data_IF_796148253304
#
_entry.id   IF_796148253304
#
_cell.length_a   1.000
_cell.length_b   1.000
_cell.length_c   1.000
_cell.angle_alpha   90.00
_cell.angle_beta   90.00
_cell.angle_gamma   90.00
#
_symmetry.space_group_name_H-M   'P 1'
#
loop_
_entity.id
_entity.type
_entity.pdbx_description
1 polymer ?
#
# COMPACT_ATOMS: atom_id res chain seq x y z
N UNK A 1 -11.33 7.68 28.63
CA UNK A 1 -12.06 9.08 29.04
C UNK A 1 -13.25 8.24 27.55
N UNK A 2 -13.43 7.01 27.69
CA UNK A 2 -14.26 6.15 26.32
C UNK A 2 -15.69 6.60 27.54
N UNK A 3 -15.49 6.48 28.40
CA UNK A 3 -16.82 6.36 29.29
C UNK A 3 -17.72 7.39 29.56
N UNK A 4 -17.61 8.85 29.39
CA UNK A 4 -18.30 9.66 29.42
C UNK A 4 -19.07 10.15 28.43
N UNK A 5 -18.78 10.01 27.21
CA UNK A 5 -18.86 11.09 25.57
C UNK A 5 -20.21 10.00 25.49
N UNK A 6 -20.23 8.51 25.58
CA UNK A 6 -21.46 7.87 24.93
C UNK A 6 -22.94 8.30 25.38
N UNK A 7 -22.27 8.66 27.22
CA UNK A 7 -23.83 8.84 27.93
C UNK A 7 -24.18 10.45 27.48
N UNK A 8 -23.15 10.96 27.16
CA UNK A 8 -23.74 12.34 26.82
C UNK A 8 -24.19 12.65 25.36
N UNK A 9 -23.46 11.68 24.17
CA UNK A 9 -24.18 12.45 22.81
C UNK A 9 -25.34 11.47 22.52
N UNK A 10 -25.71 10.64 23.10
CA UNK A 10 -27.25 10.04 23.12
C UNK A 10 -27.57 9.51 24.47
N UNK A 11 -29.16 10.22 24.70
CA UNK A 11 -29.35 9.89 26.54
C UNK A 11 -29.83 8.19 26.38
N UNK A 12 -28.92 7.75 25.88
CA UNK A 12 -29.06 6.11 25.68
C UNK A 12 -28.37 5.08 26.06
N UNK A 13 -26.92 5.74 26.81
CA UNK A 13 -25.84 5.01 26.51
C UNK A 13 -25.17 4.96 28.35
N UNK A 14 -25.48 4.19 29.12
CA UNK A 14 -24.48 3.49 30.73
C UNK A 14 -23.77 3.17 30.40
N UNK A 15 -22.23 3.44 31.06
CA UNK A 15 -20.88 3.80 30.51
C UNK A 15 -20.26 2.25 31.11
N UNK A 16 -21.00 1.43 31.47
CA UNK A 16 -19.96 0.33 31.98
C UNK A 16 -20.99 -0.72 31.45
N UNK A 17 -21.94 -0.45 30.70
CA UNK A 17 -23.16 -1.69 30.45
C UNK A 17 -23.33 -1.90 29.10
N UNK A 18 -22.23 -1.66 27.97
CA UNK A 18 -21.93 -1.82 26.75
C UNK A 18 -21.27 -3.08 26.15
N UNK A 19 -20.38 -3.52 27.27
CA UNK A 19 -19.51 -4.49 27.10
C UNK A 19 -19.63 -5.44 28.20
N UNK A 20 -20.20 -6.67 27.70
CA UNK A 20 -20.40 -7.99 28.48
C UNK A 20 -18.60 -8.69 29.24
N UNK A 21 -17.57 -7.52 28.95
CA UNK A 21 -15.80 -7.74 30.03
C UNK A 21 -15.26 -6.23 29.53
N UNK A 22 -15.75 -5.32 30.05
CA UNK A 22 -15.70 -4.05 30.19
C UNK A 22 -14.33 -3.58 30.57
N UNK A 23 -13.69 -4.53 31.10
CA UNK A 23 -12.16 -4.65 31.79
C UNK A 23 -11.11 -4.31 30.59
N UNK A 24 -11.56 -4.78 29.44
CA UNK A 24 -10.66 -5.30 28.29
C UNK A 24 -9.93 -3.74 27.24
N UNK A 25 -11.38 -2.95 27.86
CA UNK A 25 -10.79 -1.26 26.50
C UNK A 25 -11.41 -0.67 27.69
N UNK A 26 -11.99 -0.16 28.54
CA UNK A 26 -12.62 0.60 29.16
C UNK A 26 -11.46 1.81 29.60
N UNK A 27 -10.03 1.47 29.82
CA UNK A 27 -9.20 2.42 30.50
C UNK A 27 -7.69 3.38 29.52
N UNK A 28 -8.32 2.87 28.27
CA UNK A 28 -7.74 3.54 27.36
C UNK A 28 -8.00 3.92 25.50
N UNK A 29 -9.16 3.24 25.70
CA UNK A 29 -9.84 3.63 24.60
C UNK A 29 -10.66 5.00 24.18
N UNK A 30 -10.41 5.94 23.40
CA UNK A 30 -11.20 7.25 22.95
C UNK A 30 -12.19 7.22 22.56
N UNK A 31 -13.43 7.36 22.62
CA UNK A 31 -14.74 7.37 21.72
C UNK A 31 -14.52 8.09 20.11
N UNK A 32 -14.69 7.88 19.23
CA UNK A 32 -14.36 9.21 18.26
C UNK A 32 -15.86 8.82 17.44
N UNK A 33 -16.90 7.48 17.02
CA UNK A 33 -17.85 7.65 16.46
C UNK A 33 -18.13 6.35 16.64
N UNK A 34 -19.67 6.11 16.14
CA UNK A 34 -20.10 4.46 15.34
C UNK A 34 -21.03 4.56 15.04
N UNK A 35 -21.68 3.64 14.17
CA UNK A 35 -22.71 3.51 12.88
C UNK A 35 -23.21 2.67 13.23
N UNK A 36 -24.43 2.21 13.09
CA UNK A 36 -25.44 1.37 12.83
C UNK A 36 -25.42 0.72 11.70
N UNK A 37 -24.93 -0.42 11.33
CA UNK A 37 -25.41 -0.90 10.49
C UNK A 37 -25.90 -2.37 10.43
N UNK A 38 -26.50 -3.25 9.34
CA UNK A 38 -27.59 -4.18 9.12
C UNK A 38 -27.21 -5.32 9.79
N UNK A 39 -28.02 -6.05 10.59
CA UNK A 39 -28.38 -7.67 11.20
C UNK A 39 -27.68 -7.09 12.70
N UNK A 40 -28.34 -5.97 13.34
CA UNK A 40 -28.22 -5.27 14.93
C UNK A 40 -26.62 -4.99 15.26
N UNK A 41 -26.14 -5.07 14.18
CA UNK A 41 -24.61 -4.68 14.73
C UNK A 41 -24.19 -3.09 14.52
N UNK A 42 -22.82 -2.87 15.22
CA UNK A 42 -22.62 -1.48 15.35
C UNK A 42 -20.90 -1.21 15.24
N UNK A 43 -20.70 -0.44 14.37
CA UNK A 43 -19.36 -0.28 14.17
C UNK A 43 -18.74 0.65 15.03
N UNK A 44 -17.78 0.06 16.17
CA UNK A 44 -17.57 1.43 16.97
C UNK A 44 -15.91 1.93 15.99
N UNK A 45 -15.61 3.29 16.60
CA UNK A 45 -14.53 3.48 15.78
C UNK A 45 -13.47 4.13 17.32
N UNK A 46 -12.93 4.05 17.35
CA UNK A 46 -12.16 4.83 18.67
C UNK A 46 -10.26 5.43 18.25
N UNK A 47 -9.71 6.56 19.20
CA UNK A 47 -8.56 6.33 18.90
C UNK A 47 -7.75 5.41 18.74
N UNK A 48 -7.79 3.90 18.95
CA UNK A 48 -6.75 3.13 19.01
C UNK A 48 -7.31 1.85 18.00
N UNK A 49 -8.43 1.82 17.83
CA UNK A 49 -8.73 0.77 17.38
C UNK A 49 -10.49 0.68 16.32
N UNK A 50 -10.70 0.25 15.24
CA UNK A 50 -12.11 -0.48 14.75
C UNK A 50 -13.05 -1.78 15.29
N UNK A 51 -13.88 -1.47 16.13
CA UNK A 51 -14.64 -2.80 16.51
C UNK A 51 -16.37 -2.97 15.65
N UNK A 52 -16.14 -4.44 15.95
CA UNK A 52 -17.77 -4.54 15.70
C UNK A 52 -18.25 -5.19 16.53
N UNK A 53 -19.70 -4.68 16.58
CA UNK A 53 -20.31 -5.25 18.41
C UNK A 53 -21.53 -6.09 17.50
N UNK A 54 -22.38 -7.07 18.04
CA UNK A 54 -22.89 -7.60 18.00
C UNK A 54 -24.44 -6.67 19.17
N UNK A 55 -25.39 -5.65 18.91
CA UNK A 55 -26.11 -5.67 19.48
C UNK A 55 -27.82 -6.17 19.67
N UNK A 56 -28.21 -7.23 20.45
CA UNK A 56 -29.21 -7.21 19.82
C UNK A 56 -30.49 -6.65 20.66
N UNK A 57 -30.66 -6.11 21.49
CA UNK A 57 -31.35 -5.11 22.37
C UNK A 57 -30.36 -3.31 22.40
N UNK A 58 -30.88 -2.56 21.31
CA UNK A 58 -30.41 -1.37 21.35
C UNK A 58 -31.30 -0.34 22.70
N UNK A 59 -32.66 -1.12 22.93
CA UNK A 59 -32.91 0.12 23.88
C UNK A 59 -32.84 -0.45 25.51
N UNK A 60 -32.01 -1.65 25.75
CA UNK A 60 -32.09 -2.30 26.70
C UNK A 60 -30.56 -2.73 26.84
N UNK A 61 -29.67 -2.09 26.56
CA UNK A 61 -28.04 -2.72 26.82
C UNK A 61 -27.70 -2.67 28.63
N UNK A 62 -28.65 -2.16 29.24
CA UNK A 62 -27.95 -2.58 30.55
C UNK A 62 -28.49 -3.82 31.22
N UNK A 63 -29.46 -4.67 30.49
CA UNK A 63 -29.89 -5.75 30.79
C UNK A 63 -28.89 -6.86 29.75
N UNK A 64 -28.78 -6.59 28.18
CA UNK A 64 -28.55 -7.14 27.16
C UNK A 64 -27.01 -6.10 26.88
N UNK A 65 -25.62 -6.68 27.20
CA UNK A 65 -24.75 -5.78 26.56
C UNK A 65 -24.22 -6.38 25.71
N UNK A 66 -23.91 -5.22 24.53
CA UNK A 66 -23.15 -6.04 23.08
C UNK A 66 -22.03 -6.64 23.54
N UNK A 67 -22.34 -7.70 21.91
CA UNK A 67 -20.97 -8.74 22.36
C UNK A 67 -19.71 -8.31 21.03
N UNK A 68 -18.84 -8.34 21.64
CA UNK A 68 -17.64 -7.93 20.35
C UNK A 68 -17.68 -9.66 19.73
N UNK A 69 -17.76 -9.01 18.28
CA UNK A 69 -17.25 -9.67 17.09
C UNK A 69 -16.17 -9.98 17.20
N UNK A 70 -15.08 -9.16 16.65
CA UNK A 70 -14.38 -8.94 16.30
C UNK A 70 -13.67 -7.44 16.82
N UNK A 71 -12.51 -6.57 16.87
CA UNK A 71 -11.95 -5.38 17.16
C UNK A 71 -10.46 -5.81 16.15
N UNK A 72 -10.05 -4.43 16.02
CA UNK A 72 -8.38 -4.29 15.08
C UNK A 72 -7.94 -3.11 15.40
N UNK A 73 -7.10 -3.68 16.32
CA UNK A 73 -6.27 -2.30 16.15
C UNK A 73 -5.71 -1.53 15.51
N UNK A 74 -4.97 -0.57 14.97
CA UNK A 74 -4.54 0.31 14.38
C UNK A 74 -3.59 0.18 13.91
N UNK A 75 -2.83 -0.56 14.53
CA UNK A 75 -1.49 -0.94 14.62
C UNK A 75 -1.40 -1.71 13.56
N UNK A 76 -2.37 -3.17 13.80
CA UNK A 76 -2.72 -4.03 12.89
C UNK A 76 -3.19 -4.37 11.55
N UNK A 77 -3.64 -2.76 11.48
CA UNK A 77 -4.71 -2.24 9.98
C UNK A 77 -3.82 -2.08 9.12
N UNK A 78 -3.97 -2.51 7.74
CA UNK A 78 -3.37 -2.43 6.82
C UNK A 78 -3.87 -2.22 5.53
N UNK A 79 -4.96 -1.90 5.37
CA UNK A 79 -5.58 -1.24 4.15
C UNK A 79 -6.76 -0.88 3.98
N UNK A 80 -7.39 -0.77 3.64
CA UNK A 80 -8.75 -0.05 3.66
C UNK A 80 -9.35 -0.47 2.61
N UNK A 81 -10.75 -1.14 1.73
CA UNK A 81 -11.09 -1.19 0.60
C UNK A 81 -12.17 -0.83 0.23
N UNK A 82 -13.28 -0.62 -0.55
CA UNK A 82 -14.58 -0.97 -0.64
C UNK A 82 -15.08 -1.58 -1.45
N UNK A 83 -15.86 -2.02 -1.54
CA UNK A 83 -16.45 -3.13 -2.58
C UNK A 83 -17.94 -3.16 -2.62
N UNK A 84 -17.97 -3.05 -4.18
CA UNK A 84 -19.43 -3.74 -4.75
C UNK A 84 -19.70 -4.69 -4.96
N UNK A 85 -20.32 -5.63 -3.56
CA UNK A 85 -20.75 -6.86 -3.31
C UNK A 85 -22.24 -6.91 -4.38
N UNK A 86 -22.32 -6.99 -5.69
CA UNK A 86 -23.58 -7.37 -6.42
C UNK A 86 -24.33 -5.67 -6.29
N UNK A 87 -24.06 -4.83 -6.14
CA UNK A 87 -24.54 -3.44 -5.70
C UNK A 87 -23.55 -2.21 -6.64
N UNK A 88 -24.63 -0.70 -6.89
CA UNK A 88 -24.10 -0.28 -8.24
C UNK A 88 -22.83 0.51 -7.33
N UNK A 89 -23.13 0.42 -5.85
CA UNK A 89 -22.29 1.45 -5.22
C UNK A 89 -21.73 0.66 -3.90
N UNK A 90 -20.44 1.54 -3.39
CA UNK A 90 -19.68 0.61 -2.47
C UNK A 90 -20.82 -0.28 -1.16
N UNK A 91 -20.90 -1.41 -1.00
CA UNK A 91 -21.66 -2.09 0.41
C UNK A 91 -21.13 -2.36 1.50
N UNK A 92 -19.73 -2.75 1.16
CA UNK A 92 -18.89 -3.64 1.93
C UNK A 92 -17.54 -2.53 2.13
N UNK A 93 -17.23 -2.71 3.36
CA UNK A 93 -15.80 -2.18 4.05
C UNK A 93 -14.97 -3.42 4.25
N UNK A 94 -14.21 -3.31 3.71
CA UNK A 94 -13.21 -4.41 3.79
C UNK A 94 -11.56 -3.56 4.60
N UNK A 95 -11.24 -4.65 5.79
CA UNK A 95 -9.87 -4.24 6.62
C UNK A 95 -9.25 -4.79 6.77
N UNK A 96 -8.06 -5.03 5.28
CA UNK A 96 -7.17 -5.58 5.58
C UNK A 96 -5.94 -5.99 6.58
N UNK A 97 -5.98 -7.06 7.37
CA UNK A 97 -4.90 -6.94 8.49
C UNK A 97 -3.41 -7.54 8.10
N UNK A 98 -2.64 -7.07 8.34
CA UNK A 98 -1.04 -6.97 8.95
C UNK A 98 -0.54 -8.47 9.00
N UNK A 99 -0.93 -8.75 10.13
CA UNK A 99 -0.94 -10.72 10.85
C UNK A 99 -1.82 -10.87 11.15
N UNK A 100 -1.59 -12.35 9.95
CA UNK A 100 -2.29 -13.61 10.22
C UNK A 100 -2.12 -14.86 9.88
N UNK A 101 -2.78 -15.73 10.77
CA UNK A 101 -1.96 -17.41 10.44
C UNK A 101 -3.07 -18.08 9.00
N UNK A 102 -2.56 -18.28 8.45
CA UNK A 102 -3.91 -19.55 7.54
C UNK A 102 -5.11 -19.72 7.92
N UNK A 103 -5.38 -20.24 9.40
CA UNK A 103 -6.46 -20.99 9.64
C UNK A 103 -7.37 -19.63 10.27
N UNK A 104 -6.51 -17.76 10.08
CA UNK A 104 -7.34 -16.86 10.79
C UNK A 104 -8.28 -16.70 9.45
N UNK A 105 -8.77 -15.38 9.73
CA UNK A 105 -9.45 -14.29 8.36
C UNK A 105 -8.21 -13.19 8.18
N UNK A 106 -7.83 -12.98 6.86
CA UNK A 106 -7.05 -11.93 6.96
C UNK A 106 -7.57 -10.58 6.52
N UNK A 107 -8.68 -10.35 6.44
CA UNK A 107 -9.76 -9.29 6.46
C UNK A 107 -10.64 -9.22 7.29
N UNK A 108 -11.08 -8.03 8.00
CA UNK A 108 -12.41 -7.99 8.64
C UNK A 108 -13.50 -7.27 7.63
N UNK A 109 -14.84 -7.68 7.67
CA UNK A 109 -15.46 -7.42 6.67
C UNK A 109 -17.42 -6.55 7.51
N UNK A 110 -17.02 -5.14 7.28
CA UNK A 110 -18.20 -4.72 7.53
C UNK A 110 -19.20 -4.26 6.22
N UNK A 111 -20.75 -4.99 6.89
CA UNK A 111 -21.54 -4.84 5.51
C UNK A 111 -21.92 -3.86 5.95
N UNK A 112 -22.63 -2.62 4.71
CA UNK A 112 -23.23 -1.78 5.04
C UNK A 112 -24.65 -1.84 4.62
N UNK A 113 -25.27 -0.66 5.10
CA UNK A 113 -26.63 -0.89 4.55
C UNK A 113 -26.84 -0.50 2.92
N UNK A 114 -27.10 -0.99 1.72
CA UNK A 114 -27.45 -0.25 0.57
C UNK A 114 -28.70 0.08 0.23
N UNK A 115 -28.83 1.58 0.65
CA UNK A 115 -29.99 2.27 0.32
C UNK A 115 -30.16 2.65 -1.01
N UNK A 116 -30.52 2.02 -1.77
CA UNK A 116 -30.62 2.40 -3.19
C UNK A 116 -31.36 4.12 -3.72
N UNK A 117 -31.92 4.90 -2.73
CA UNK A 117 -32.80 5.83 -2.82
C UNK A 117 -32.47 7.27 -2.53
N UNK A 118 -32.37 8.03 -3.07
CA UNK A 118 -32.26 9.40 -3.56
C UNK A 118 -30.68 9.90 -4.09
N UNK A 119 -30.82 10.35 -4.94
CA UNK A 119 -29.81 11.11 -5.90
C UNK A 119 -28.97 12.25 -5.08
N UNK A 120 -27.67 12.00 -4.49
CA UNK A 120 -27.16 12.69 -3.78
C UNK A 120 -26.54 12.17 -2.68
N UNK A 121 -27.36 11.26 -1.87
CA UNK A 121 -26.63 10.63 -0.54
C UNK A 121 -24.96 9.96 -0.86
N UNK A 122 -24.02 10.15 0.10
CA UNK A 122 -22.90 9.19 -0.51
C UNK A 122 -23.33 7.91 0.70
N UNK A 123 -22.65 6.91 -0.14
CA UNK A 123 -23.10 5.36 0.82
C UNK A 123 -22.41 5.63 1.69
N UNK A 124 -23.31 4.51 3.07
CA UNK A 124 -23.08 4.28 4.10
C UNK A 124 -21.18 3.80 4.36
N UNK A 125 -20.93 3.10 3.21
CA UNK A 125 -19.58 2.11 3.49
C UNK A 125 -18.66 3.15 3.23
N UNK A 126 -18.60 3.83 2.48
CA UNK A 126 -18.12 5.25 2.63
C UNK A 126 -17.70 6.15 3.55
N UNK A 127 -18.42 6.83 4.14
CA UNK A 127 -19.09 7.17 5.16
C UNK A 127 -18.12 6.49 6.34
N UNK A 128 -18.33 4.95 6.59
CA UNK A 128 -17.57 4.83 7.94
C UNK A 128 -16.04 4.45 7.47
N UNK A 129 -16.27 4.40 6.03
CA UNK A 129 -14.45 4.44 5.11
C UNK A 129 -14.08 5.44 5.54
N UNK A 130 -14.40 6.45 5.69
CA UNK A 130 -13.64 7.98 5.70
C UNK A 130 -13.16 8.37 7.41
N UNK A 131 -14.47 7.68 8.27
CA UNK A 131 -14.03 8.21 9.60
C UNK A 131 -12.91 7.28 10.00
N UNK A 132 -13.05 5.56 9.57
CA UNK A 132 -12.01 5.22 10.18
C UNK A 132 -10.65 5.28 9.18
N UNK A 133 -10.63 5.48 8.29
CA UNK A 133 -9.43 6.39 7.34
C UNK A 133 -8.87 7.25 8.09
N UNK A 134 -9.61 8.22 8.44
CA UNK A 134 -9.31 9.90 9.27
C UNK A 134 -8.34 9.22 10.03
N UNK A 135 -9.51 8.40 11.33
CA UNK A 135 -8.85 8.01 12.93
C UNK A 135 -7.56 6.92 12.47
N UNK A 136 -7.32 6.33 11.24
CA UNK A 136 -6.46 5.29 11.60
C UNK A 136 -4.64 6.44 10.93
N UNK A 137 -4.99 7.42 10.31
CA UNK A 137 -4.85 8.42 9.91
C UNK A 137 -3.65 9.22 11.20
N UNK A 138 -4.34 9.35 11.76
CA UNK A 138 -4.22 10.28 13.26
C UNK A 138 -3.26 9.88 13.90
N UNK A 139 -4.12 8.16 14.28
CA UNK A 139 -3.10 7.65 15.18
C UNK A 139 -1.63 7.36 14.64
N UNK A 140 -1.41 7.05 13.22
CA UNK A 140 -0.71 7.08 12.59
C UNK A 140 0.25 8.39 12.56
N UNK A 141 -0.01 9.14 12.60
CA UNK A 141 0.57 10.54 13.07
C UNK A 141 1.37 10.62 14.15
N UNK A 142 0.16 10.73 14.70
CA UNK A 142 0.89 10.34 16.59
C UNK A 142 2.01 9.87 16.72
N UNK A 143 1.57 8.31 16.76
CA UNK A 143 2.75 7.19 16.65
C UNK A 143 4.22 7.45 16.31
N UNK A 144 4.27 8.25 14.58
CA UNK A 144 5.57 8.49 14.48
C UNK A 144 5.90 10.01 15.03
N UNK A 145 5.52 11.07 15.42
CA UNK A 145 5.30 11.87 16.55
C UNK A 145 6.48 11.05 17.87
N UNK A 146 5.62 10.63 18.22
CA UNK A 146 6.46 9.58 19.64
C UNK A 146 7.63 9.28 19.46
N UNK A 147 7.79 8.66 18.07
CA UNK A 147 9.11 8.31 18.29
C UNK A 147 10.31 9.25 18.22
N UNK A 148 9.80 10.52 17.37
CA UNK A 148 11.08 11.41 16.88
C UNK A 148 11.28 12.14 18.29
N UNK A 149 10.53 12.41 19.64
CA UNK A 149 10.89 12.38 20.43
C UNK A 149 12.22 12.16 21.39
N UNK A 150 12.89 11.85 21.11
CA UNK A 150 14.45 11.68 21.87
C UNK A 150 14.89 13.00 22.15
N UNK A 151 15.52 13.40 23.23
CA UNK A 151 16.03 14.55 23.56
C UNK A 151 17.19 14.76 23.13
N UNK A 152 17.74 15.88 22.25
CA UNK A 152 18.70 16.49 21.42
C UNK A 152 19.61 16.79 21.85
N UNK A 153 19.98 15.85 23.11
CA UNK A 153 21.38 16.43 24.02
C UNK A 153 22.77 16.48 23.84
N UNK A 154 22.52 15.33 22.49
CA UNK A 154 23.69 14.48 21.82
C UNK A 154 23.83 15.03 20.17
N UNK A 155 24.30 16.31 20.16
CA UNK A 155 25.32 16.91 18.65
C UNK A 155 26.02 15.70 17.89
N UNK A 156 25.49 15.68 16.72
CA UNK A 156 26.17 14.61 16.18
C UNK A 156 25.94 13.18 15.66
N UNK A 157 24.69 13.04 15.16
CA UNK A 157 24.62 11.53 14.77
C UNK A 157 23.79 11.71 12.90
N UNK A 158 24.80 11.57 12.33
CA UNK A 158 24.15 10.94 10.64
C UNK A 158 23.32 9.88 10.78
N UNK A 159 22.00 10.28 10.43
CA UNK A 159 20.92 9.35 10.28
C UNK A 159 21.06 8.64 9.05
N UNK A 160 21.80 7.39 9.25
CA UNK A 160 21.96 6.35 8.47
C UNK A 160 20.72 5.22 8.75
N UNK A 161 19.32 5.24 7.78
CA UNK A 161 18.45 4.02 8.09
C UNK A 161 18.91 2.71 7.63
N UNK A 162 19.05 2.15 7.99
CA UNK A 162 19.67 0.16 7.20
C UNK A 162 19.79 -0.29 8.53
N UNK A 163 18.67 -1.03 9.42
CA UNK A 163 18.81 -2.18 10.32
C UNK A 163 18.32 -3.23 9.30
N UNK A 164 19.37 -3.34 8.72
CA UNK A 164 19.39 -5.29 7.94
C UNK A 164 20.52 -5.53 7.86
N UNK A 165 21.07 -6.79 8.82
CA UNK A 165 22.49 -7.46 8.61
C UNK A 165 22.89 -7.72 8.13
N UNK A 166 24.30 -7.04 8.06
CA UNK A 166 25.38 -6.97 6.69
C UNK A 166 26.57 -7.33 7.43
N UNK A 167 27.66 -8.22 7.47
CA UNK A 167 28.83 -8.93 7.89
C UNK A 167 30.03 -7.26 7.16
N UNK A 168 30.63 -7.00 7.93
CA UNK A 168 31.42 -6.14 8.01
C UNK A 168 32.34 -6.42 6.81
N UNK A 169 32.66 -4.93 6.08
CA UNK A 169 34.14 -5.48 5.30
C UNK A 169 34.97 -4.14 6.28
N UNK A 170 36.63 -4.59 6.78
CA UNK A 170 37.40 -4.06 7.14
C UNK A 170 37.69 -2.97 6.15
N UNK A 171 37.85 -1.45 7.15
CA UNK A 171 38.70 -0.41 6.41
C UNK A 171 40.09 -0.72 6.10
N UNK A 172 40.12 -0.20 4.95
CA UNK A 172 41.75 -0.02 4.25
C UNK A 172 42.09 1.65 4.02
N UNK A 173 42.60 2.05 4.94
CA UNK A 173 43.50 3.47 4.70
C UNK A 173 43.45 4.46 3.27
N UNK A 174 43.36 5.31 3.67
CA UNK A 174 43.69 6.64 2.57
C UNK A 174 44.98 6.37 1.46
N UNK A 175 44.48 6.44 0.41
CA UNK A 175 45.79 7.36 -0.43
C UNK A 175 44.99 8.88 -1.42
N UNK A 176 45.96 9.26 -0.68
CA UNK A 176 45.38 10.78 -1.50
C UNK A 176 46.35 11.01 -2.97
N UNK A 177 46.07 10.86 -3.61
CA UNK A 177 46.57 10.55 -5.18
C UNK A 177 45.92 11.70 -5.72
N UNK A 178 46.59 12.60 -6.12
CA UNK A 178 46.12 13.82 -6.62
C UNK A 178 46.53 13.88 -8.20
N UNK A 179 45.46 13.67 -9.12
CA UNK A 179 45.14 13.29 -10.38
C UNK A 179 45.06 14.65 -11.24
N UNK A 180 46.21 15.42 -11.93
CA UNK A 180 46.26 16.39 -12.72
C UNK A 180 44.94 16.60 -13.42
N UNK A 181 44.29 18.25 -13.14
CA UNK A 181 43.53 18.19 -14.31
C UNK A 181 44.13 17.80 -15.82
N UNK A 182 43.02 16.71 -16.12
CA UNK A 182 42.87 16.32 -17.86
C UNK A 182 41.86 17.51 -17.91
N UNK A 183 42.09 18.72 -18.28
CA UNK A 183 40.86 19.42 -18.93
C UNK A 183 40.08 18.65 -20.29
N UNK A 184 38.77 17.68 -20.02
CA UNK A 184 37.91 17.61 -21.33
C UNK A 184 36.86 18.23 -21.03
N UNK A 185 36.91 18.65 -22.25
CA UNK A 185 36.34 19.97 -22.83
C UNK A 185 35.01 19.33 -23.34
N UNK A 186 33.59 19.70 -22.92
CA UNK A 186 32.47 18.97 -23.16
C UNK A 186 32.18 17.99 -22.89
N UNK A 187 30.93 17.80 -21.72
CA UNK A 187 29.39 18.18 -22.49
C UNK A 187 28.52 18.83 -20.56
N UNK A 188 28.10 20.45 -21.00
CA UNK A 188 27.36 20.83 -20.44
C UNK A 188 26.37 20.98 -21.43
N UNK A 189 25.40 19.58 -21.49
CA UNK A 189 24.41 19.13 -22.16
C UNK A 189 23.09 18.50 -21.74
N UNK A 190 23.49 17.32 -20.76
CA UNK A 190 22.43 16.58 -20.91
C UNK A 190 21.48 16.84 -19.49
N UNK A 191 21.67 17.88 -18.81
CA UNK A 191 20.86 18.18 -17.69
C UNK A 191 19.24 18.25 -17.74
N UNK A 192 19.24 18.27 -19.20
CA UNK A 192 17.36 19.12 -19.58
C UNK A 192 16.70 18.07 -20.32
N UNK A 193 17.35 16.98 -20.41
CA UNK A 193 16.31 15.76 -21.35
C UNK A 193 15.34 15.35 -20.39
N UNK A 194 13.93 15.53 -20.91
CA UNK A 194 12.95 14.49 -20.08
C UNK A 194 13.01 13.20 -19.56
N UNK A 195 13.22 12.40 -20.44
CA UNK A 195 13.70 11.22 -20.07
C UNK A 195 15.26 10.43 -19.87
N UNK A 196 15.45 9.93 -18.64
CA UNK A 196 16.94 9.76 -19.26
C UNK A 196 17.00 7.84 -18.28
N UNK A 197 17.91 7.26 -18.95
CA UNK A 197 17.82 5.85 -18.99
C UNK A 197 19.09 5.55 -17.57
N UNK A 198 18.10 5.22 -16.59
CA UNK A 198 18.89 4.70 -15.27
C UNK A 198 19.05 2.73 -15.54
N UNK A 199 20.66 3.05 -14.43
CA UNK A 199 21.07 1.69 -14.51
C UNK A 199 21.20 1.11 -13.07
N UNK A 200 20.62 1.90 -12.32
CA UNK A 200 20.54 1.56 -10.77
C UNK A 200 19.63 1.21 -9.88
N UNK A 201 19.36 0.15 -9.19
CA UNK A 201 17.91 -0.69 -8.74
C UNK A 201 18.29 -0.81 -7.84
N UNK A 202 17.22 -0.48 -6.97
CA UNK A 202 17.42 -1.45 -5.07
C UNK A 202 16.02 -2.45 -5.51
N UNK A 203 16.69 -3.73 -5.18
CA UNK A 203 15.37 -5.33 -4.75
C UNK A 203 14.86 -4.80 -4.02
N UNK A 204 13.23 -4.67 -4.40
CA UNK A 204 12.31 -4.65 -3.03
C UNK A 204 12.01 -5.96 -2.81
N UNK A 205 11.84 -6.96 -3.34
CA UNK A 205 11.03 -8.03 -2.81
C UNK A 205 12.15 -9.21 -4.47
N UNK A 206 11.42 -10.47 -3.50
CA UNK A 206 12.00 -12.01 -4.78
C UNK A 206 10.68 -12.83 -4.18
N UNK A 207 10.04 -13.83 -5.47
CA UNK A 207 9.13 -14.82 -5.41
C UNK A 207 9.64 -15.99 -4.80
N UNK A 208 10.68 -15.86 -4.00
CA UNK A 208 10.91 -17.21 -3.40
C UNK A 208 10.22 -17.71 -2.03
N UNK A 209 10.40 -19.07 -2.29
CA UNK A 209 8.90 -19.74 -1.46
C UNK A 209 9.97 -19.80 -0.06
N UNK A 210 8.97 -20.11 1.32
CA UNK A 210 9.62 -21.07 2.24
C UNK A 210 9.18 -22.53 1.66
N UNK A 211 10.72 -23.14 1.99
CA UNK A 211 10.36 -24.74 2.51
C UNK A 211 10.47 -25.11 3.29
N UNK A 212 9.12 -25.42 3.93
CA UNK A 212 8.99 -25.80 5.33
C UNK A 212 9.39 -27.55 5.02
N UNK A 213 10.51 -27.73 5.29
CA UNK A 213 11.30 -29.39 5.05
C UNK A 213 10.57 -30.17 5.86
N UNK A 214 9.07 -30.77 5.58
CA UNK A 214 8.41 -32.49 6.10
C UNK A 214 8.14 -33.73 5.34
N UNK A 215 8.34 -33.20 4.12
CA UNK A 215 8.08 -34.37 3.14
C UNK A 215 8.61 -34.34 1.87
N UNK A 216 9.45 -35.37 1.80
CA UNK A 216 9.98 -35.88 0.20
C UNK A 216 9.31 -36.61 -0.88
N UNK A 217 8.02 -36.86 0.09
CA UNK A 217 6.96 -37.62 -0.79
C UNK A 217 5.60 -36.95 -1.09
N UNK A 218 5.57 -35.94 -1.21
CA UNK A 218 4.61 -35.10 -1.98
C UNK A 218 5.18 -34.32 -3.14
N UNK A 219 6.02 -34.68 -4.43
CA UNK A 219 6.20 -34.40 -5.44
C UNK A 219 5.29 -34.19 -6.41
N UNK A 220 4.31 -34.06 -6.41
CA UNK A 220 3.02 -33.68 -7.87
C UNK A 220 1.75 -33.34 -7.14
N UNK A 221 1.23 -32.44 -7.72
CA UNK A 221 1.23 -31.39 -9.07
C UNK A 221 1.08 -30.29 -8.85
N UNK A 222 1.93 -28.79 -9.46
CA UNK A 222 2.03 -28.18 -9.90
C UNK A 222 3.25 -28.00 -10.64
N UNK A 223 3.83 -28.48 -11.77
CA UNK A 223 4.66 -27.59 -12.48
C UNK A 223 4.28 -26.08 -13.33
N UNK A 224 4.54 -25.51 -12.67
CA UNK A 224 4.01 -24.07 -12.76
C UNK A 224 5.86 -23.73 -13.40
N UNK A 225 5.75 -23.67 -14.55
CA UNK A 225 7.07 -23.02 -15.22
C UNK A 225 7.34 -21.40 -15.03
N UNK A 226 7.21 -21.35 -13.54
CA UNK A 226 7.26 -19.96 -12.85
C UNK A 226 8.89 -19.88 -12.45
N UNK A 227 9.68 -19.63 -13.51
CA UNK A 227 11.05 -19.13 -12.38
C UNK A 227 10.76 -18.03 -12.04
N UNK A 228 11.56 -17.74 -10.67
CA UNK A 228 11.90 -16.60 -9.50
C UNK A 228 11.64 -15.34 -10.15
N UNK A 229 10.83 -14.83 -9.94
CA UNK A 229 10.40 -13.25 -9.96
C UNK A 229 10.94 -12.44 -9.19
N UNK A 230 11.43 -10.94 -9.57
CA UNK A 230 12.14 -10.25 -8.83
C UNK A 230 11.55 -8.49 -8.85
N UNK A 231 11.16 -8.21 -7.90
CA UNK A 231 10.66 -6.16 -8.13
C UNK A 231 11.74 -5.52 -7.74
N UNK A 232 12.19 -4.56 -8.85
CA UNK A 232 13.08 -4.07 -8.37
C UNK A 232 12.64 -2.13 -8.84
N UNK A 233 13.56 -1.43 -7.93
CA UNK A 233 12.91 -0.08 -7.98
C UNK A 233 13.85 0.57 -8.94
N UNK A 234 13.57 1.52 -9.43
CA UNK A 234 14.79 2.67 -9.88
C UNK A 234 15.31 3.45 -9.23
N UNK A 235 16.52 3.44 -8.82
CA UNK A 235 17.14 4.44 -7.89
C UNK A 235 17.30 5.91 -8.85
N UNK A 236 16.34 7.47 -8.60
CA UNK A 236 16.57 8.37 -9.14
C UNK A 236 17.30 9.48 -8.96
N UNK A 237 18.00 9.78 -9.78
CA UNK A 237 18.55 11.24 -9.21
C UNK A 237 18.43 12.29 -8.40
N UNK A 238 18.79 13.17 -8.31
CA UNK A 238 18.01 14.54 -8.09
C UNK A 238 17.26 15.03 -9.10
N UNK A 239 16.29 15.62 -8.48
CA UNK A 239 15.07 15.81 -9.66
C UNK A 239 14.82 14.92 -11.30
N UNK A 240 14.95 13.74 -10.79
CA UNK A 240 14.13 12.70 -11.37
C UNK A 240 13.72 11.96 -10.96
N UNK A 241 12.73 11.18 -11.20
CA UNK A 241 11.77 10.37 -10.85
C UNK A 241 10.90 8.84 -11.81
N UNK A 242 10.64 7.89 -11.23
CA UNK A 242 10.17 6.92 -11.80
C UNK A 242 8.56 6.42 -11.96
N UNK A 243 8.07 5.99 -12.89
CA UNK A 243 6.30 5.83 -12.64
C UNK A 243 5.96 4.69 -12.30
N UNK A 244 6.40 3.94 -11.67
CA UNK A 244 6.18 2.39 -11.17
C UNK A 244 7.45 1.62 -10.66
N UNK A 245 7.22 0.63 -10.35
CA UNK A 245 8.46 -0.68 -9.76
C UNK A 245 8.21 -1.50 -11.08
N UNK A 246 9.95 -2.04 -11.46
CA UNK A 246 9.99 -3.10 -12.78
C UNK A 246 9.50 -4.31 -11.83
N UNK A 247 9.01 -5.12 -12.39
CA UNK A 247 9.10 -6.66 -12.29
C UNK A 247 9.28 -7.56 -13.54
N UNK A 248 10.49 -8.43 -12.99
CA UNK A 248 11.52 -8.63 -13.60
C UNK A 248 11.52 -10.14 -13.57
N UNK A 249 11.27 -11.00 -14.62
CA UNK A 249 11.93 -12.81 -14.69
C UNK A 249 13.76 -12.85 -14.38
N UNK A 250 13.54 -13.80 -13.02
CA UNK A 250 15.26 -13.64 -12.46
C UNK A 250 15.16 -13.26 -11.18
N UNK A 251 16.22 -13.49 -11.04
CA UNK A 251 17.31 -13.18 -9.57
C UNK A 251 18.07 -11.17 -10.06
N UNK A 252 17.83 -10.71 -11.03
CA UNK A 252 18.61 -10.32 -11.40
C UNK A 252 17.58 -8.62 -12.01
N UNK A 253 18.66 -7.27 -11.93
CA UNK A 253 17.34 -6.27 -12.41
C UNK A 253 17.46 -6.33 -13.63
N UNK A 254 16.74 -5.38 -14.02
CA UNK A 254 16.77 -5.17 -15.71
C UNK A 254 18.01 -4.15 -16.08
N UNK A 255 18.10 -4.30 -16.86
CA UNK A 255 19.67 -4.11 -17.56
C UNK A 255 19.77 -1.61 -17.68
N UNK A 256 18.63 -2.02 -18.07
CA UNK A 256 18.19 -0.16 -18.18
C UNK A 256 16.86 0.02 -17.70
N UNK A 257 16.28 1.31 -17.17
CA UNK A 257 14.70 1.52 -17.52
C UNK A 257 14.98 3.12 -17.60
N UNK A 258 13.76 3.89 -18.18
CA UNK A 258 13.73 4.87 -18.13
C UNK A 258 13.21 5.62 -16.85
N UNK A 259 13.73 6.87 -16.78
CA UNK A 259 13.27 7.45 -15.55
C UNK A 259 13.01 9.28 -15.98
N UNK A 260 12.45 9.67 -15.02
CA UNK A 260 12.06 10.95 -15.70
C UNK A 260 12.15 12.10 -15.04
N UNK A 261 12.37 13.34 -15.55
CA UNK A 261 12.99 14.50 -14.95
C UNK A 261 11.57 15.39 -14.71
N UNK A 262 11.41 15.13 -13.24
CA UNK A 262 10.26 15.83 -12.74
C UNK A 262 10.04 17.17 -12.59
N UNK A 263 8.90 17.79 -13.26
CA UNK A 263 8.57 18.79 -13.59
C UNK A 263 7.58 19.11 -13.01
N UNK A 264 7.55 20.20 -12.48
CA UNK A 264 5.89 20.14 -11.08
C UNK A 264 4.39 20.55 -12.20
N UNK A 265 4.49 21.02 -13.03
CA UNK A 265 2.85 20.32 -13.87
C UNK A 265 2.75 19.42 -14.48
N UNK A 266 3.87 18.32 -14.72
CA UNK A 266 3.48 17.18 -14.95
C UNK A 266 3.35 16.30 -14.26
N UNK A 267 3.91 16.40 -12.79
CA UNK A 267 3.95 15.58 -11.83
C UNK A 267 3.07 15.76 -10.43
N UNK A 268 1.87 14.98 -10.20
CA UNK A 268 1.72 14.84 -8.79
C UNK A 268 1.42 14.04 -8.19
N UNK A 269 1.56 14.25 -6.94
CA UNK A 269 1.58 12.99 -5.68
C UNK A 269 0.32 12.50 -5.27
N UNK A 270 -0.29 11.07 -5.42
CA UNK A 270 -0.91 10.27 -5.69
C UNK A 270 -2.30 10.59 -4.12
N UNK A 271 -3.35 11.04 -3.95
CA UNK A 271 -4.10 11.03 -2.97
C UNK A 271 -4.30 9.93 -2.38
N UNK A 272 -3.32 8.70 -3.03
CA UNK A 272 -3.11 7.23 -1.66
C UNK A 272 -3.26 6.35 -2.63
N UNK A 273 -3.22 5.18 -1.89
CA UNK A 273 -2.88 4.03 -2.34
C UNK A 273 -4.28 2.79 -2.09
N UNK A 274 -4.12 2.00 -3.24
CA UNK A 274 -4.81 0.97 -3.30
C UNK A 274 -4.49 -0.54 -3.32
N UNK A 275 -4.72 -1.35 -2.11
CA UNK A 275 -3.93 -3.03 -2.05
C UNK A 275 -4.46 -3.64 -3.36
N UNK A 276 -3.35 -3.83 -4.16
CA UNK A 276 -3.67 -4.93 -4.91
C UNK A 276 -3.47 -6.36 -4.71
N UNK A 277 -2.50 -6.45 -4.01
CA UNK A 277 -2.14 -8.09 -3.52
C UNK A 277 -0.86 -7.85 -1.93
N UNK A 278 -1.04 -8.84 -1.62
CA UNK A 278 -0.02 -9.05 -0.68
C UNK A 278 0.03 -10.60 -0.44
N UNK A 279 1.72 -11.28 -0.14
CA UNK A 279 1.84 -12.59 0.41
C UNK A 279 1.85 -12.84 1.67
N UNK A 280 1.64 -14.26 1.61
CA UNK A 280 1.66 -14.52 3.26
C UNK A 280 3.01 -14.73 3.77
N UNK A 281 3.64 -14.83 5.31
CA UNK A 281 4.61 -14.93 5.36
C UNK A 281 5.02 -16.72 5.61
N UNK A 282 3.59 -17.21 5.81
CA UNK A 282 3.76 -18.88 5.26
C UNK A 282 4.68 -19.33 4.86
N UNK A 283 4.38 -18.63 3.29
CA UNK A 283 4.93 -19.39 2.05
C UNK A 283 5.89 -18.51 0.81
N UNK A 284 6.48 -17.52 1.45
CA UNK A 284 7.50 -17.06 1.33
C UNK A 284 8.44 -16.44 2.42
N UNK A 285 10.11 -16.56 1.47
CA UNK A 285 10.64 -15.64 2.47
C UNK A 285 10.93 -14.07 3.04
N UNK A 286 10.10 -13.49 2.10
CA UNK A 286 10.23 -12.44 2.67
C UNK A 286 8.91 -11.59 2.73
N UNK A 287 8.44 -10.64 3.12
CA UNK A 287 6.61 -9.74 3.37
C UNK A 287 7.06 -8.67 2.13
N UNK A 288 6.26 -8.56 0.86
CA UNK A 288 5.60 -7.58 0.21
C UNK A 288 4.10 -7.24 0.35
N UNK A 289 3.71 -6.15 -0.42
CA UNK A 289 2.52 -5.62 -0.26
C UNK A 289 2.67 -5.16 -1.54
N UNK A 290 2.26 -5.24 -2.77
CA UNK A 290 1.61 -4.37 -3.96
C UNK A 290 0.50 -3.83 -3.91
N UNK A 291 0.87 -1.86 -4.19
CA UNK A 291 -0.03 -1.21 -4.13
C UNK A 291 -0.64 -0.44 -6.39
N UNK A 292 -1.59 0.10 -6.41
CA UNK A 292 -1.87 1.17 -7.24
C UNK A 292 -2.01 2.51 -6.84
N UNK A 293 -1.13 3.12 -7.37
CA UNK A 293 -1.41 5.07 -6.79
C UNK A 293 -2.48 4.87 -7.32
N UNK A 294 -3.48 5.69 -6.88
CA UNK A 294 -4.68 6.46 -6.81
C UNK A 294 -4.19 7.80 -7.43
N UNK A 295 -4.32 8.15 -8.83
CA UNK A 295 -3.76 9.70 -9.06
C UNK A 295 -4.94 11.19 -8.79
N UNK A 296 -4.48 11.88 -8.58
CA UNK A 296 -5.43 13.34 -8.72
C UNK A 296 -6.29 13.55 -10.10
N UNK A 297 -7.18 14.29 -10.01
CA UNK A 297 -7.71 14.62 -11.66
C UNK A 297 -7.02 15.10 -12.00
N UNK A 298 -6.80 14.67 -13.53
CA UNK A 298 -5.99 15.52 -14.40
C UNK A 298 -4.54 14.25 -14.72
N UNK A 299 -4.60 13.37 -13.98
CA UNK A 299 -2.66 12.84 -13.74
C UNK A 299 -3.65 10.86 -14.02
N UNK A 300 -2.38 10.47 -14.37
CA UNK A 300 -2.02 9.18 -14.45
C UNK A 300 -1.40 8.08 -13.31
N UNK A 301 -1.80 7.04 -12.89
CA UNK A 301 -0.70 6.30 -12.52
C UNK A 301 -0.19 5.12 -13.00
N UNK A 302 0.71 4.92 -14.14
CA UNK A 302 1.04 4.02 -15.03
C UNK A 302 1.66 2.48 -14.82
N UNK A 303 2.12 2.73 -13.34
CA UNK A 303 2.68 1.54 -12.87
C UNK A 303 2.46 1.19 -11.25
N UNK A 304 2.07 -0.01 -10.72
CA UNK A 304 2.24 -0.34 -9.33
C UNK A 304 3.40 -0.46 -8.44
N UNK A 305 3.35 -0.14 -7.46
CA UNK A 305 4.40 -0.15 -6.52
C UNK A 305 4.53 -1.37 -5.38
N UNK A 306 5.48 -1.74 -5.19
CA UNK A 306 5.80 -2.64 -3.99
C UNK A 306 6.64 -1.88 -2.55
N UNK A 307 6.05 -2.70 -1.59
CA UNK A 307 6.57 -2.39 -0.29
C UNK A 307 7.21 -3.72 0.76
N UNK A 308 8.55 -4.03 0.92
CA UNK A 308 9.16 -4.89 1.34
C UNK A 308 8.19 -5.20 3.12
N UNK A 309 7.08 -5.56 2.90
CA UNK A 309 6.00 -5.11 4.16
C UNK A 309 5.15 -5.42 4.40
N UNK A 310 4.37 -4.82 5.41
CA UNK A 310 2.80 -5.06 5.49
C UNK A 310 2.13 -3.22 5.90
N UNK A 311 3.00 -2.66 4.96
CA UNK A 311 2.28 -0.98 5.17
C UNK A 311 2.03 -0.16 3.94
N UNK A 312 1.26 0.27 4.16
CA UNK A 312 1.08 1.55 2.97
C UNK A 312 2.09 2.22 2.67
N UNK A 313 1.93 2.33 1.43
CA UNK A 313 3.77 3.69 0.79
C UNK A 313 3.20 4.95 1.31
N UNK A 314 4.49 5.41 1.06
CA UNK A 314 4.84 6.66 1.81
C UNK A 314 4.16 7.68 0.55
N UNK A 315 3.20 8.82 0.80
CA UNK A 315 2.52 9.56 0.14
C UNK A 315 3.52 10.05 -1.44
N UNK A 316 4.99 10.42 -0.97
CA UNK A 316 5.38 10.95 -2.28
C UNK A 316 6.81 9.71 -2.82
N UNK A 317 6.42 8.39 -2.17
CA UNK A 317 7.19 7.64 -2.81
C UNK A 317 7.18 7.67 -4.51
N UNK A 318 5.89 7.67 -4.97
CA UNK A 318 5.75 7.68 -6.20
C UNK A 318 5.42 8.82 -6.98
N UNK A 319 5.10 8.97 -8.05
CA UNK A 319 4.22 10.33 -8.97
C UNK A 319 3.81 10.12 -10.10
N UNK A 320 2.60 10.63 -10.09
CA UNK A 320 1.34 10.30 -11.04
C UNK A 320 2.11 11.30 -11.96
N UNK A 321 1.76 11.21 -13.20
CA UNK A 321 2.45 12.21 -14.48
C UNK A 321 0.28 12.30 -15.55
N UNK A 322 0.84 13.20 -15.81
CA UNK A 322 -0.06 14.02 -16.44
C UNK A 322 -0.78 13.58 -17.77
N UNK A 323 -2.37 13.31 -17.86
CA UNK A 323 -2.49 12.64 -18.98
C UNK A 323 -2.37 12.64 -20.25
N UNK A 324 -1.74 13.99 -20.62
CA UNK A 324 -1.68 14.88 -21.90
C UNK A 324 0.23 14.31 -21.99
N UNK A 325 0.63 13.68 -21.70
CA UNK A 325 2.23 12.62 -21.50
C UNK A 325 1.89 11.64 -21.84
N UNK A 326 0.83 10.88 -21.61
CA UNK A 326 1.28 9.41 -21.77
C UNK A 326 -0.24 8.82 -22.82
N UNK A 327 0.06 7.65 -23.54
CA UNK A 327 -0.40 6.94 -24.18
C UNK A 327 -0.94 5.72 -23.64
N UNK A 328 -2.03 5.03 -24.76
CA UNK A 328 -2.93 3.66 -24.27
C UNK A 328 -1.67 2.48 -24.81
N UNK A 329 -0.93 1.57 -24.37
CA UNK A 329 -0.08 0.45 -24.97
C UNK A 329 -0.85 -0.83 -24.69
N UNK A 330 -0.21 -2.14 -24.80
CA UNK A 330 -0.65 -3.16 -24.94
C UNK A 330 0.88 -3.27 -23.44
N UNK A 331 1.14 -4.84 -22.48
CA UNK A 331 1.35 -5.67 -21.90
C UNK A 331 2.48 -6.01 -22.87
N UNK A 332 3.36 -6.77 -22.30
CA UNK A 332 4.60 -7.64 -22.99
C UNK A 332 3.54 -8.79 -22.88
N UNK A 333 4.17 -9.85 -24.14
CA UNK A 333 3.15 -11.34 -24.43
C UNK A 333 3.11 -11.87 -23.13
N UNK A 334 4.75 -11.80 -22.68
CA UNK A 334 5.14 -13.03 -21.48
C UNK A 334 4.61 -12.32 -20.41
N UNK A 335 3.91 -13.05 -19.57
CA UNK A 335 3.42 -12.60 -18.21
C UNK A 335 5.06 -12.63 -17.10
N UNK A 336 4.73 -12.05 -16.23
CA UNK A 336 6.85 -12.01 -15.20
C UNK A 336 6.55 -12.90 -14.81
N UNK A 337 4.72 -12.51 -13.83
CA UNK A 337 4.85 -13.81 -12.47
C UNK A 337 3.05 -13.65 -12.42
N UNK A 338 2.80 -14.69 -11.99
CA UNK A 338 1.71 -15.00 -11.99
C UNK A 338 1.56 -16.06 -10.11
N UNK A 339 0.71 -16.11 -9.43
CA UNK A 339 -0.13 -17.09 -8.23
C UNK A 339 -1.17 -17.13 -8.83
N UNK A 340 -1.99 -17.89 -9.28
CA UNK A 340 -3.76 -18.13 -9.35
C UNK A 340 -4.20 -18.63 -8.56
N UNK A 341 -3.39 -19.35 -7.13
CA UNK A 341 -3.63 -20.05 -6.39
C UNK A 341 -3.19 -19.66 -4.69
N UNK A 342 -2.77 -17.95 -4.45
CA UNK A 342 -1.97 -17.64 -3.71
C UNK A 342 -3.12 -17.35 -2.39
N UNK A 343 -2.91 -17.55 -1.44
CA UNK A 343 -3.29 -16.97 0.04
C UNK A 343 -2.72 -15.75 0.31
N UNK A 344 -3.34 -14.64 -0.14
CA UNK A 344 -4.92 -14.57 0.11
C UNK A 344 -5.96 -14.28 -0.71
N UNK A 345 -5.25 -14.08 -2.52
CA UNK A 345 -5.55 -14.06 -2.97
C UNK A 345 -4.90 -14.64 -4.31
N UNK A 346 -5.63 -14.18 -5.74
CA UNK A 346 -4.34 -14.30 -6.94
C UNK A 346 -4.03 -13.30 -7.19
N UNK A 347 -2.78 -13.17 -8.21
CA UNK A 347 -1.84 -11.93 -8.46
C UNK A 347 -1.64 -12.71 -10.00
N UNK A 348 -1.89 -11.45 -10.69
CA UNK A 348 -0.71 -11.69 -12.56
C UNK A 348 0.24 -10.47 -12.09
N UNK A 349 1.52 -10.60 -12.83
CA UNK A 349 1.99 -9.17 -12.97
C UNK A 349 2.03 -9.29 -14.51
N UNK A 350 2.57 -8.00 -15.21
CA UNK A 350 2.41 -8.07 -16.16
C UNK A 350 3.25 -6.75 -16.72
N UNK A 351 4.57 -7.07 -17.44
CA UNK A 351 5.24 -5.57 -17.43
C UNK A 351 4.53 -5.00 -18.61
N UNK A 352 4.81 -3.85 -18.83
CA UNK A 352 3.81 -2.87 -20.17
C UNK A 352 4.86 -2.68 -20.94
N UNK A 353 4.59 -2.77 -22.46
CA UNK A 353 5.35 -1.98 -23.21
C UNK A 353 5.77 -0.64 -23.39
N UNK A 354 7.13 -0.61 -22.42
CA UNK A 354 7.49 0.63 -22.71
C UNK A 354 9.10 0.81 -21.93
N UNK A 355 9.50 2.06 -22.30
CA UNK A 355 11.27 1.51 -21.71
C UNK A 355 11.71 1.71 -20.53
N UNK A 356 10.18 2.92 -19.65
CA UNK A 356 10.11 2.43 -17.99
C UNK A 356 10.10 0.70 -17.49
N UNK A 357 9.66 0.02 -18.51
CA UNK A 357 9.44 -0.92 -17.83
C UNK A 357 8.75 -1.63 -16.72
N UNK A 358 7.98 -0.41 -16.46
CA UNK A 358 6.85 -0.42 -14.96
C UNK A 358 5.69 -1.49 -15.30
N UNK A 359 5.77 -2.56 -14.40
CA UNK A 359 4.82 -3.24 -14.25
C UNK A 359 3.17 -2.90 -13.54
N UNK A 360 2.32 -3.78 -14.12
CA UNK A 360 1.06 -3.96 -13.08
C UNK A 360 0.61 -4.98 -12.76
N UNK A 361 0.07 -5.19 -11.76
CA UNK A 361 -0.30 -6.61 -11.35
C UNK A 361 -1.92 -5.97 -10.67
N UNK A 362 -2.53 -7.35 -11.37
CA UNK A 362 -4.08 -7.30 -11.66
C UNK A 362 -4.38 -8.81 -10.78
N UNK A 363 -5.33 -8.58 -9.92
CA UNK A 363 -5.91 -9.85 -9.53
C UNK A 363 -6.63 -11.06 -9.70
N UNK A 364 -7.35 -10.40 -11.26
CA UNK A 364 -7.39 -11.10 -12.59
C UNK A 364 -6.52 -11.54 -13.55
N UNK A 365 -6.96 -12.06 -15.01
CA UNK A 365 -5.95 -12.14 -16.17
C UNK A 365 -5.91 -10.51 -16.82
N UNK A 366 -5.74 -10.03 -17.73
CA UNK A 366 -5.31 -9.49 -18.49
C UNK A 366 -6.69 -9.77 -19.16
N UNK A 367 -6.84 -10.96 -19.84
CA UNK A 367 -8.24 -11.21 -20.56
C UNK A 367 -9.32 -10.71 -20.19
N UNK A 368 -9.75 -11.17 -18.34
CA UNK A 368 -10.49 -11.20 -18.04
C UNK A 368 -10.69 -9.45 -17.37
N UNK A 369 -9.50 -8.85 -17.83
CA UNK A 369 -9.83 -7.31 -16.71
C UNK A 369 -9.70 -6.44 -17.58
N UNK A 370 -10.49 -5.15 -17.47
CA UNK A 370 -10.68 -4.16 -18.57
C UNK A 370 -9.38 -2.79 -18.68
N UNK A 371 -8.55 -3.77 -18.25
CA UNK A 371 -7.28 -2.76 -17.51
C UNK A 371 -6.58 -2.35 -18.77
N UNK A 372 -6.15 -0.91 -18.96
CA UNK A 372 -5.75 -0.56 -20.33
C UNK A 372 -4.29 0.29 -19.82
N UNK A 373 -3.00 -0.53 -20.21
CA UNK A 373 -1.40 -0.22 -19.75
C UNK A 373 -1.45 1.20 -20.49
N UNK A 374 -0.89 1.85 -20.10
CA UNK A 374 -0.42 3.84 -20.04
C UNK A 374 0.86 3.46 -20.06
N UNK A 375 1.56 3.87 -21.14
CA UNK A 375 3.05 4.68 -21.50
C UNK A 375 3.03 5.59 -20.91
N UNK A 376 4.31 6.48 -20.95
CA UNK A 376 5.44 7.93 -21.29
C UNK A 376 5.13 7.99 -23.03
N UNK A 377 4.75 9.12 -23.81
CA UNK A 377 4.95 9.04 -25.11
C UNK A 377 6.43 9.15 -25.29
N UNK A 378 7.37 8.46 -26.22
CA UNK A 378 8.65 8.81 -26.43
C UNK A 378 8.64 10.22 -27.83
N UNK A 379 7.96 11.55 -27.75
CA UNK A 379 7.84 12.31 -28.17
C UNK A 379 9.40 13.48 -27.45
N UNK A 380 9.96 14.42 -28.54
CA UNK A 380 10.44 15.12 -28.39
C UNK A 380 9.65 16.19 -27.52
N UNK A 381 9.67 16.56 -26.39
CA UNK A 381 8.98 17.06 -25.58
C UNK A 381 10.03 18.54 -25.28
N UNK A 382 10.36 18.78 -27.06
CA UNK A 382 10.85 20.42 -26.92
C UNK A 382 10.17 21.55 -27.01
N UNK A 383 9.02 21.31 -26.55
CA UNK A 383 8.22 22.73 -25.85
C UNK A 383 7.92 22.46 -24.50
N UNK A 384 8.12 21.41 -23.67
CA UNK A 384 7.91 21.75 -22.36
C UNK A 384 9.15 22.54 -21.28
N UNK A 385 9.47 23.71 -22.14
CA UNK A 385 10.26 24.68 -21.59
C UNK A 385 9.09 25.72 -20.77
N UNK A 386 9.02 25.75 -19.33
CA UNK A 386 8.14 26.33 -18.53
C UNK A 386 8.68 27.94 -19.01
N UNK A 387 7.84 29.24 -18.81
CA UNK A 387 8.03 30.35 -19.13
C UNK A 387 9.11 31.03 -18.53
#
# INVERSE_FOLDING_TARGET
QMVLYLGEASRQFGCTEIFKEPSKFALSDYYEEHFTVPHQRIVLVTNKRVMLLQCLAPDKMDKKPCKIMWDVPWDELMALELAKAGSSQPSHLILHLKHFRRSENFVRVIKCSSVEEFEGREPQAVKICLVVRKTWKAYQSDKRSLILKVPSSQRHVYFSWTEVDSREPRTLNKAIISSREISSSSTASDDRRFVRHGITFSKIWSSEQEYKGRCSLCKKQTSQDGGICSIWRPVCPDGYTYIGDIAHVGIHPPNVAAIYRKIDEFFALPVGYDLVWRNCLEDYVSPVSIWHPRAPDGFVSPGCVAIAGYLEPEPDLVHCIAESLVEETQFEDQKVWSAPDSYPWSIHMYQVQSDALHFVALRQTKEESDWKPKRVRDGPHSQLQSP
#
